data_IF_383163419832
#
_entry.id   IF_383163419832
#
_cell.length_a   1.000
_cell.length_b   1.000
_cell.length_c   1.000
_cell.angle_alpha   90.00
_cell.angle_beta   90.00
_cell.angle_gamma   90.00
#
_symmetry.space_group_name_H-M   'P 1'
#
loop_
_entity.id
_entity.type
_entity.pdbx_description
1 polymer ?
#
# COMPACT_ATOMS: atom_id res chain seq x y z
N UNK A 1 -69.29 8.24 -36.76
CA UNK A 1 -68.80 9.89 -35.96
C UNK A 1 -67.69 9.38 -34.81
N UNK A 2 -66.23 9.63 -35.57
CA UNK A 2 -64.52 9.98 -35.35
C UNK A 2 -64.66 10.21 -33.93
N UNK A 3 -64.06 9.63 -33.11
CA UNK A 3 -63.22 8.71 -32.23
C UNK A 3 -62.37 9.80 -32.04
N UNK A 4 -61.41 10.56 -31.35
CA UNK A 4 -60.21 10.94 -31.71
C UNK A 4 -59.27 10.15 -30.39
N UNK A 5 -58.18 9.75 -31.19
CA UNK A 5 -56.94 9.00 -30.56
C UNK A 5 -56.55 10.09 -29.77
N UNK A 6 -56.32 9.11 -28.73
CA UNK A 6 -55.46 9.98 -27.57
C UNK A 6 -54.16 9.26 -26.94
N UNK A 7 -53.12 9.17 -28.35
CA UNK A 7 -51.85 9.00 -28.14
C UNK A 7 -50.63 9.74 -26.90
N UNK A 8 -50.97 8.74 -25.61
CA UNK A 8 -50.24 8.74 -24.61
C UNK A 8 -48.81 9.29 -25.27
N UNK A 9 -48.19 10.14 -25.22
CA UNK A 9 -46.62 10.85 -25.09
C UNK A 9 -45.70 9.78 -24.19
N UNK A 10 -45.35 9.06 -24.48
CA UNK A 10 -44.44 8.51 -23.71
C UNK A 10 -43.24 9.65 -22.94
N UNK A 11 -43.35 9.81 -21.94
CA UNK A 11 -42.24 10.69 -21.20
C UNK A 11 -40.69 10.04 -21.60
N UNK A 12 -39.48 10.99 -21.88
CA UNK A 12 -38.06 9.98 -21.86
C UNK A 12 -37.65 9.53 -20.49
N UNK A 13 -37.67 8.19 -20.52
CA UNK A 13 -36.60 7.39 -19.55
C UNK A 13 -36.00 8.27 -19.21
N UNK A 14 -35.75 9.27 -18.32
CA UNK A 14 -34.68 9.66 -17.57
C UNK A 14 -33.64 8.48 -17.50
N UNK A 15 -32.46 8.94 -18.16
CA UNK A 15 -30.97 8.51 -17.90
C UNK A 15 -30.61 8.47 -16.84
N UNK A 16 -30.29 7.10 -16.05
CA UNK A 16 -29.34 7.05 -14.89
C UNK A 16 -27.88 7.99 -14.69
N UNK A 17 -28.10 8.84 -14.10
CA UNK A 17 -27.51 9.86 -13.96
C UNK A 17 -25.67 9.11 -13.79
N UNK A 18 -25.00 9.36 -14.88
CA UNK A 18 -23.65 8.26 -15.15
C UNK A 18 -22.95 8.58 -14.04
N UNK A 19 -21.89 7.57 -13.64
CA UNK A 19 -21.31 7.12 -12.73
C UNK A 19 -20.23 8.29 -12.34
N UNK A 20 -19.98 8.59 -10.73
CA UNK A 20 -19.21 9.45 -11.21
C UNK A 20 -17.79 9.09 -11.06
N UNK A 21 -17.32 9.86 -12.00
CA UNK A 21 -15.73 9.28 -12.43
C UNK A 21 -14.63 10.45 -11.60
N UNK A 22 -13.84 9.78 -11.90
CA UNK A 22 -12.04 10.48 -10.98
C UNK A 22 -10.79 10.34 -12.03
N UNK A 23 -9.99 11.23 -12.08
CA UNK A 23 -8.84 11.50 -12.25
C UNK A 23 -8.06 11.79 -11.28
N UNK A 24 -6.38 10.99 -11.04
CA UNK A 24 -5.79 11.68 -10.47
C UNK A 24 -4.37 12.27 -11.03
N UNK A 25 -3.96 13.26 -11.20
CA UNK A 25 -2.99 14.22 -11.44
C UNK A 25 -1.87 14.16 -10.44
N UNK A 26 -0.79 13.41 -10.58
CA UNK A 26 0.33 13.50 -9.71
C UNK A 26 1.41 14.74 -10.90
N UNK A 27 1.87 15.48 -9.59
CA UNK A 27 2.95 16.55 -10.04
C UNK A 27 4.22 16.39 -9.55
N UNK A 28 5.43 16.24 -9.95
CA UNK A 28 6.90 16.47 -9.73
C UNK A 28 7.62 15.91 -10.87
N UNK A 29 8.42 16.24 -11.13
CA UNK A 29 9.24 16.53 -11.84
C UNK A 29 10.42 14.70 -11.58
N UNK A 30 10.68 14.46 -10.48
CA UNK A 30 10.97 13.12 -9.95
C UNK A 30 10.17 11.95 -9.95
N UNK A 31 8.96 11.97 -10.14
CA UNK A 31 8.21 10.73 -10.64
C UNK A 31 8.16 10.46 -12.67
N UNK A 32 8.85 11.91 -12.82
CA UNK A 32 9.06 11.22 -14.65
C UNK A 32 10.15 10.37 -14.46
N UNK A 33 11.54 11.23 -14.11
CA UNK A 33 12.74 11.01 -14.43
C UNK A 33 12.87 9.11 -13.46
N UNK A 34 11.83 8.99 -12.86
CA UNK A 34 12.42 7.69 -12.10
C UNK A 34 12.98 7.82 -10.65
N UNK A 35 12.99 8.67 -10.05
CA UNK A 35 13.38 8.56 -8.72
C UNK A 35 12.83 8.52 -7.74
N UNK A 36 10.89 8.37 -7.82
CA UNK A 36 9.86 8.06 -6.65
C UNK A 36 8.50 7.40 -7.58
N UNK A 37 8.47 6.24 -6.94
CA UNK A 37 6.76 5.61 -7.60
C UNK A 37 5.77 6.58 -7.00
N UNK A 38 4.83 6.74 -8.06
CA UNK A 38 3.70 7.98 -7.24
C UNK A 38 2.72 6.73 -6.52
N UNK A 39 3.12 6.82 -5.17
CA UNK A 39 1.83 6.37 -4.10
C UNK A 39 0.86 7.01 -4.30
N UNK A 40 0.56 8.08 -4.07
CA UNK A 40 -0.22 9.06 -3.80
C UNK A 40 -1.66 8.81 -4.68
N UNK A 41 -0.99 8.41 -5.62
CA UNK A 41 -2.40 7.93 -6.78
C UNK A 41 -3.42 6.68 -6.66
N UNK A 42 -2.09 5.64 -6.09
CA UNK A 42 -2.54 4.22 -5.51
C UNK A 42 -3.70 4.48 -4.19
N UNK A 43 -3.16 5.22 -2.87
CA UNK A 43 -3.69 5.27 -1.95
C UNK A 43 -5.25 6.36 -2.48
N UNK A 44 -5.34 7.07 -3.12
CA UNK A 44 -6.37 8.17 -3.54
C UNK A 44 -7.28 7.16 -4.15
N UNK A 45 -6.83 6.40 -4.97
CA UNK A 45 -7.97 5.22 -6.06
C UNK A 45 -8.40 4.48 -4.94
N UNK A 46 -8.30 4.00 -3.84
CA UNK A 46 -8.50 2.72 -2.82
C UNK A 46 -9.90 3.91 -2.09
N UNK A 47 -9.50 4.89 -1.68
CA UNK A 47 -10.29 5.79 -1.02
C UNK A 47 -11.49 6.38 -1.43
N UNK A 48 -11.23 6.55 -3.07
CA UNK A 48 -12.65 7.01 -4.07
C UNK A 48 -13.28 5.46 -4.24
N UNK A 49 -12.96 4.54 -4.72
CA UNK A 49 -13.09 3.53 -4.62
C UNK A 49 -14.29 2.95 -3.63
N UNK A 50 -14.04 3.32 -2.45
CA UNK A 50 -14.60 2.90 -1.08
C UNK A 50 -15.88 3.81 -1.42
N UNK A 51 -16.01 4.89 -1.97
CA UNK A 51 -17.02 5.94 -2.01
C UNK A 51 -18.28 5.29 -3.44
N UNK A 52 -17.55 4.49 -4.34
CA UNK A 52 -17.94 4.48 -5.24
C UNK A 52 -17.05 5.12 -6.39
N UNK A 53 -16.81 5.89 -6.40
CA UNK A 53 -15.74 6.66 -7.61
C UNK A 53 -15.17 6.00 -7.93
N UNK A 54 -15.31 5.73 -9.37
CA UNK A 54 -14.69 5.45 -10.58
C UNK A 54 -12.74 6.37 -10.83
N UNK A 55 -12.01 5.51 -10.45
CA UNK A 55 -10.98 6.29 -11.22
C UNK A 55 -10.41 5.84 -12.49
N UNK A 56 -10.49 6.47 -13.39
CA UNK A 56 -10.66 6.09 -15.10
C UNK A 56 -9.15 6.46 -15.36
N UNK A 57 -8.61 7.57 -14.85
CA UNK A 57 -7.78 8.09 -15.81
C UNK A 57 -6.34 8.41 -14.25
N UNK A 58 -4.85 8.35 -14.55
CA UNK A 58 -4.13 8.37 -13.56
C UNK A 58 -2.91 9.28 -15.00
N UNK A 59 -2.87 10.33 -14.63
CA UNK A 59 -2.01 11.54 -15.35
C UNK A 59 -0.91 11.45 -14.15
N UNK A 60 0.32 11.88 -14.63
CA UNK A 60 1.61 11.96 -14.13
C UNK A 60 2.53 13.53 -15.31
N UNK A 61 2.52 14.65 -14.38
CA UNK A 61 3.29 15.61 -14.98
C UNK A 61 4.36 16.78 -14.31
N UNK A 62 5.33 16.71 -14.77
CA UNK A 62 6.43 17.41 -14.13
C UNK A 62 5.60 18.91 -13.66
N UNK A 63 7.34 19.17 -12.77
CA UNK A 63 6.48 20.74 -12.27
C UNK A 63 6.82 21.65 -13.41
N UNK A 64 6.52 22.02 -14.46
CA UNK A 64 5.76 23.20 -15.30
C UNK A 64 4.75 23.29 -15.33
N UNK A 65 4.35 24.15 -15.20
CA UNK A 65 3.11 25.02 -15.26
C UNK A 65 2.00 24.64 -16.10
N UNK A 66 2.69 25.08 -17.47
CA UNK A 66 1.98 24.69 -19.21
C UNK A 66 1.34 22.96 -18.52
N UNK A 67 2.38 22.27 -18.64
CA UNK A 67 1.96 20.94 -18.22
C UNK A 67 0.82 20.67 -17.44
N UNK A 68 0.90 21.41 -16.57
CA UNK A 68 -0.19 21.37 -15.30
C UNK A 68 -1.64 21.86 -15.98
N UNK A 69 -1.38 22.68 -16.23
CA UNK A 69 -2.55 23.58 -16.98
C UNK A 69 -3.36 22.18 -18.44
N UNK A 70 -2.45 22.21 -19.45
CA UNK A 70 -2.83 21.25 -19.78
C UNK A 70 -3.47 19.89 -19.43
N UNK A 71 -2.82 19.15 -18.16
CA UNK A 71 -3.47 17.69 -18.13
C UNK A 71 -4.65 18.56 -17.28
N UNK A 72 -4.88 19.39 -16.44
CA UNK A 72 -6.06 19.73 -15.98
C UNK A 72 -7.37 19.64 -17.03
N UNK A 73 -6.73 20.58 -17.63
CA UNK A 73 -8.08 21.23 -19.30
C UNK A 73 -8.36 19.56 -20.14
N UNK A 74 -7.61 18.61 -19.82
CA UNK A 74 -7.63 17.43 -20.82
C UNK A 74 -8.46 16.49 -19.19
N UNK A 75 -8.33 17.01 -18.13
CA UNK A 75 -8.66 15.78 -17.17
C UNK A 75 -10.54 16.40 -17.03
N UNK A 76 -10.50 17.86 -16.86
CA UNK A 76 -11.55 18.29 -16.76
C UNK A 76 -12.79 18.31 -17.86
N UNK A 77 -12.47 17.33 -19.14
CA UNK A 77 -13.59 16.91 -20.39
C UNK A 77 -13.86 15.23 -20.14
N UNK A 78 -13.26 14.61 -18.71
CA UNK A 78 -13.36 13.40 -19.12
C UNK A 78 -13.75 12.84 -17.53
N UNK A 79 -13.55 13.72 -16.41
CA UNK A 79 -13.25 13.77 -15.00
C UNK A 79 -14.54 14.59 -14.12
N UNK A 80 -15.31 14.03 -13.51
CA UNK A 80 -15.77 15.02 -12.41
C UNK A 80 -15.40 15.06 -11.30
N UNK A 81 -14.62 14.58 -10.61
CA UNK A 81 -13.55 14.79 -9.43
C UNK A 81 -12.10 14.43 -10.06
N UNK A 82 -11.82 15.23 -10.29
CA UNK A 82 -9.97 15.33 -10.16
C UNK A 82 -9.17 15.66 -8.69
N UNK A 83 -7.99 14.66 -8.89
CA UNK A 83 -7.24 15.24 -7.52
C UNK A 83 -5.84 15.21 -7.96
N UNK A 84 -5.51 16.49 -7.50
CA UNK A 84 -3.80 16.59 -7.92
C UNK A 84 -3.14 16.48 -6.47
N UNK A 85 -2.31 16.16 -6.61
CA UNK A 85 -1.14 15.87 -5.34
C UNK A 85 0.28 16.35 -5.83
N UNK A 86 1.01 17.11 -5.23
CA UNK A 86 2.19 18.09 -5.11
C UNK A 86 2.35 19.40 -5.85
N UNK A 87 3.17 20.29 -6.11
CA UNK A 87 3.24 21.24 -6.26
C UNK A 87 2.82 22.36 -5.17
N UNK A 88 2.35 22.16 -4.02
CA UNK A 88 1.66 23.17 -3.28
C UNK A 88 2.77 23.49 -1.92
N UNK A 89 4.18 22.82 -2.18
CA UNK A 89 5.29 23.41 -1.14
C UNK A 89 5.41 25.47 -1.12
N UNK A 90 6.72 25.35 -0.51
CA UNK A 90 7.43 26.83 -0.36
C UNK A 90 8.10 27.23 -1.41
N UNK A 91 8.84 26.01 -2.04
CA UNK A 91 9.60 26.10 -3.15
C UNK A 91 9.53 26.91 -4.38
N UNK A 92 9.96 27.37 -5.24
CA UNK A 92 10.00 28.21 -6.81
C UNK A 92 9.16 26.98 -7.25
N UNK A 93 9.18 25.86 -7.83
CA UNK A 93 9.20 25.53 -8.16
C UNK A 93 7.28 24.67 -8.54
N UNK A 94 7.12 24.54 -7.16
CA UNK A 94 5.48 24.40 -6.27
C UNK A 94 4.65 25.66 -7.58
N UNK A 95 4.02 25.11 -8.48
CA UNK A 95 3.37 26.07 -9.05
C UNK A 95 2.15 26.00 -9.30
N UNK A 96 0.89 24.09 -8.41
CA UNK A 96 0.36 24.11 -8.58
C UNK A 96 -0.94 24.88 -8.64
N UNK A 97 -0.41 25.99 -7.57
CA UNK A 97 -2.18 26.83 -7.25
C UNK A 97 -1.80 27.89 -8.47
N UNK A 98 -1.11 28.51 -8.66
CA UNK A 98 -0.78 29.31 -10.03
C UNK A 98 -0.86 28.72 -11.61
N UNK A 99 -0.69 27.35 -11.69
CA UNK A 99 -1.41 26.32 -12.64
C UNK A 99 -2.86 26.44 -12.97
N UNK A 100 -3.30 25.96 -11.26
CA UNK A 100 -4.71 25.71 -11.31
C UNK A 100 -5.74 27.54 -11.53
N UNK A 101 -5.11 28.23 -11.10
CA UNK A 101 -5.55 29.31 -11.12
C UNK A 101 -5.39 30.04 -12.85
N UNK A 102 -4.29 29.98 -13.37
CA UNK A 102 -4.14 30.14 -14.93
C UNK A 102 -5.54 29.27 -15.63
N UNK A 103 -5.34 28.32 -15.52
CA UNK A 103 -6.16 26.92 -15.81
C UNK A 103 -8.08 27.17 -15.82
N UNK A 104 -8.09 27.63 -14.63
CA UNK A 104 -9.74 28.51 -14.47
C UNK A 104 -10.29 29.64 -14.87
N UNK A 105 -9.05 30.51 -14.95
CA UNK A 105 -9.54 31.79 -15.15
C UNK A 105 -10.02 32.79 -13.81
N UNK A 106 -9.12 31.97 -12.28
CA UNK A 106 -9.11 32.47 -11.21
C UNK A 106 -7.92 33.04 -10.59
N UNK A 107 -8.14 34.75 -10.17
CA UNK A 107 -7.29 35.23 -9.60
C UNK A 107 -6.47 34.87 -8.19
N UNK A 108 -5.55 34.65 -8.08
CA UNK A 108 -4.94 34.02 -6.37
C UNK A 108 -5.03 35.27 -5.97
N UNK A 109 -5.38 34.98 -4.69
CA UNK A 109 -5.54 35.61 -3.47
C UNK A 109 -5.05 34.86 -1.80
N UNK A 110 -4.73 35.81 -1.21
CA UNK A 110 -4.32 35.69 0.23
C UNK A 110 -5.59 35.11 0.77
N UNK A 111 -5.68 33.98 1.78
CA UNK A 111 -6.96 33.48 2.36
C UNK A 111 -6.37 33.78 3.47
N UNK A 112 -7.00 33.99 4.98
CA UNK A 112 -6.82 34.18 6.22
C UNK A 112 -6.68 32.54 7.15
N UNK A 113 -7.45 31.96 6.58
CA UNK A 113 -8.00 30.87 6.90
C UNK A 113 -6.46 29.92 6.90
N UNK A 114 -6.07 30.12 5.05
CA UNK A 114 -4.50 29.44 4.94
C UNK A 114 -3.52 29.48 5.56
N UNK A 115 -3.61 31.09 5.93
CA UNK A 115 -2.29 31.94 6.76
C UNK A 115 -2.59 31.71 8.05
N UNK A 116 -3.45 31.65 8.86
CA UNK A 116 -3.78 30.96 10.15
C UNK A 116 -3.36 29.84 10.25
N UNK A 117 -3.96 28.63 9.69
CA UNK A 117 -3.41 27.33 9.86
C UNK A 117 -1.99 26.94 9.57
N UNK A 118 -0.99 27.83 9.04
CA UNK A 118 0.12 27.39 8.30
C UNK A 118 0.91 28.19 8.80
N UNK A 119 0.59 29.21 9.93
CA UNK A 119 1.16 29.69 10.86
C UNK A 119 1.21 29.48 11.88
N UNK A 120 0.17 28.86 12.96
CA UNK A 120 -0.08 28.15 13.85
C UNK A 120 0.93 26.50 13.69
N UNK A 121 0.61 25.81 12.62
CA UNK A 121 1.48 24.92 12.22
C UNK A 121 3.03 24.87 12.32
N UNK A 122 3.67 25.82 12.03
CA UNK A 122 5.23 26.50 11.91
C UNK A 122 5.39 26.87 13.26
N UNK A 123 4.45 27.68 14.05
CA UNK A 123 4.74 27.62 15.52
C UNK A 123 4.55 26.72 16.48
N UNK A 124 4.55 25.85 15.94
CA UNK A 124 4.63 24.31 17.17
C UNK A 124 5.63 23.74 16.91
N UNK A 125 6.82 24.35 15.49
CA UNK A 125 7.79 23.80 15.19
C UNK A 125 8.68 24.86 15.47
N UNK A 126 8.31 25.52 16.46
CA UNK A 126 9.12 26.78 16.76
C UNK A 126 9.77 27.47 15.65
N UNK A 127 9.29 27.82 14.30
CA UNK A 127 9.29 28.36 13.52
C UNK A 127 8.31 29.12 12.75
N UNK A 128 9.24 30.31 12.08
CA UNK A 128 7.86 31.79 11.93
C UNK A 128 7.99 31.66 10.21
N UNK A 129 6.86 31.73 9.25
CA UNK A 129 6.89 31.72 7.87
C UNK A 129 7.87 32.87 7.33
N UNK A 130 8.63 32.20 6.67
CA UNK A 130 8.95 32.83 5.12
C UNK A 130 8.40 33.48 3.90
N UNK A 131 9.04 34.25 3.23
CA UNK A 131 8.33 34.69 2.02
C UNK A 131 8.07 33.39 1.34
N UNK A 132 8.72 32.45 0.90
CA UNK A 132 8.08 31.18 0.27
C UNK A 132 7.06 30.75 0.90
N UNK A 133 7.23 30.58 2.23
CA UNK A 133 6.14 30.10 3.45
C UNK A 133 4.63 30.94 2.84
N UNK A 134 4.83 32.20 2.75
CA UNK A 134 3.50 33.26 2.94
C UNK A 134 3.12 32.83 1.47
N UNK A 135 3.78 31.90 0.44
CA UNK A 135 2.97 31.84 -0.92
C UNK A 135 1.91 30.66 -0.77
N UNK A 136 2.38 29.85 0.25
CA UNK A 136 1.56 28.76 0.48
C UNK A 136 -0.08 29.39 0.79
N UNK A 137 -0.64 30.34 1.22
CA UNK A 137 -1.66 30.70 1.53
C UNK A 137 -1.88 31.89 0.08
N UNK A 138 -1.44 31.61 -0.89
CA UNK A 138 -2.47 32.45 -2.02
C UNK A 138 -3.39 31.24 -2.68
N UNK A 139 -4.64 31.16 -2.41
CA UNK A 139 -5.80 30.00 -3.21
C UNK A 139 -6.20 30.70 -4.19
N UNK A 140 -6.69 30.30 -4.97
CA UNK A 140 -7.54 30.38 -6.39
C UNK A 140 -8.94 30.74 -5.45
N UNK A 141 -9.34 32.31 -6.02
CA UNK A 141 -10.79 32.80 -5.93
C UNK A 141 -12.07 31.69 -6.05
N UNK A 142 -12.53 31.70 -5.01
CA UNK A 142 -13.83 30.90 -4.64
C UNK A 142 -13.27 29.47 -4.24
N UNK A 143 -12.43 29.06 -4.62
CA UNK A 143 -11.79 27.96 -3.94
C UNK A 143 -12.21 27.82 -2.59
N UNK A 144 -12.47 26.25 -2.05
CA UNK A 144 -12.91 26.08 -0.11
C UNK A 144 -11.28 25.86 0.08
N UNK A 145 -11.16 26.09 0.98
CA UNK A 145 -9.41 25.86 2.05
C UNK A 145 -9.53 24.87 2.71
N UNK A 146 -8.91 23.45 2.06
CA UNK A 146 -8.58 22.39 3.25
C UNK A 146 -7.40 22.32 3.89
N UNK A 147 -7.33 22.44 5.42
CA UNK A 147 -6.75 22.33 5.95
C UNK A 147 -5.59 20.81 6.06
N UNK A 148 -4.45 21.37 6.57
CA UNK A 148 -3.30 20.24 6.44
C UNK A 148 -3.06 20.41 7.90
N UNK A 149 -3.38 18.85 8.35
CA UNK A 149 -3.62 18.77 9.98
C UNK A 149 -2.08 17.93 10.72
N UNK A 150 -1.32 17.98 9.66
CA UNK A 150 0.06 17.40 9.29
C UNK A 150 1.30 18.40 9.05
N UNK A 151 1.05 18.87 7.83
CA UNK A 151 2.44 19.80 7.62
C UNK A 151 1.62 21.32 7.27
N UNK A 152 2.33 22.04 6.68
CA UNK A 152 2.07 23.67 6.51
C UNK A 152 1.46 24.30 5.14
N UNK A 153 1.22 23.05 3.84
CA UNK A 153 0.96 23.43 3.04
C UNK A 153 -0.47 23.19 3.11
N UNK A 154 -1.81 24.29 2.83
CA UNK A 154 -2.71 24.19 2.77
C UNK A 154 -3.35 23.26 1.68
N UNK A 155 -4.13 22.81 1.48
CA UNK A 155 -5.05 22.52 -0.03
C UNK A 155 -5.97 23.72 -0.48
N UNK A 156 -6.76 22.76 -1.54
CA UNK A 156 -7.88 23.61 -1.96
C UNK A 156 -9.03 22.43 -2.81
N UNK A 157 -10.19 23.61 -3.04
CA UNK A 157 -11.10 22.46 -3.06
C UNK A 157 -11.73 23.33 -3.91
N UNK A 158 -12.14 23.38 -5.12
CA UNK A 158 -12.30 24.71 -6.55
C UNK A 158 -13.41 23.48 -7.70
N UNK A 159 -14.56 24.48 -7.24
CA UNK A 159 -16.05 23.76 -8.33
C UNK A 159 -15.29 24.96 -9.63
N UNK A 160 -15.46 23.85 -10.49
CA UNK A 160 -15.37 24.52 -11.86
C UNK A 160 -15.65 23.58 -13.19
N UNK A 161 -16.67 24.57 -13.81
CA UNK A 161 -17.52 23.93 -14.84
C UNK A 161 -18.37 22.55 -14.20
N UNK A 162 -17.99 21.66 -14.58
CA UNK A 162 -19.17 20.37 -13.83
C UNK A 162 -17.84 19.41 -12.90
N UNK A 163 -16.59 20.14 -13.00
CA UNK A 163 -15.55 18.96 -11.96
C UNK A 163 -15.74 20.22 -10.88
N UNK A 164 -15.02 18.81 -9.64
CA UNK A 164 -14.63 19.57 -8.45
C UNK A 164 -13.06 19.03 -8.82
N UNK A 165 -12.06 20.20 -8.42
CA UNK A 165 -10.63 19.97 -8.58
C UNK A 165 -10.01 20.21 -7.22
N UNK A 166 -9.63 19.26 -6.64
CA UNK A 166 -8.88 19.17 -5.26
C UNK A 166 -7.74 19.71 -5.34
N UNK A 167 -7.05 19.85 -4.79
CA UNK A 167 -5.08 20.19 -4.84
C UNK A 167 -4.64 19.57 -3.64
N UNK A 168 -4.02 18.71 -3.43
CA UNK A 168 -3.19 18.58 -2.01
C UNK A 168 -1.79 18.21 -1.93
N UNK A 169 -1.37 18.19 -0.52
CA UNK A 169 0.13 18.00 -1.27
C UNK A 169 1.16 17.08 -1.72
N UNK A 170 1.93 16.81 -2.09
CA UNK A 170 2.57 15.53 -2.52
C UNK A 170 3.20 15.01 -1.14
N UNK A 171 3.53 14.81 0.06
CA UNK A 171 4.29 14.80 0.88
C UNK A 171 2.44 12.88 1.22
N UNK A 172 2.58 11.73 1.22
CA UNK A 172 2.46 10.95 1.41
C UNK A 172 1.30 11.07 2.48
N UNK A 173 2.23 11.21 3.43
CA UNK A 173 1.38 11.22 5.24
C UNK A 173 0.51 12.12 5.08
N UNK A 174 0.73 13.67 5.09
CA UNK A 174 0.03 15.01 4.76
C UNK A 174 -1.16 14.49 3.70
N UNK A 175 -0.78 14.26 2.26
CA UNK A 175 -2.06 13.91 1.97
C UNK A 175 -3.13 12.77 1.99
N UNK A 176 -2.80 11.58 2.73
CA UNK A 176 -3.70 10.74 3.54
C UNK A 176 -4.29 11.78 4.43
N UNK A 177 -4.15 12.16 5.38
CA UNK A 177 -4.40 12.25 6.36
C UNK A 177 -5.36 13.57 6.04
N UNK A 178 -5.35 14.50 4.94
CA UNK A 178 -6.20 15.64 4.43
C UNK A 178 -7.41 15.09 3.30
N UNK A 179 -7.28 13.37 2.69
CA UNK A 179 -8.29 12.97 2.39
C UNK A 179 -8.88 12.77 3.21
N UNK A 180 -8.32 12.10 4.16
CA UNK A 180 -9.81 11.02 5.06
C UNK A 180 -9.99 12.34 6.17
N UNK A 181 -9.58 13.19 6.85
CA UNK A 181 -10.17 14.17 7.24
C UNK A 181 -10.96 15.65 6.30
N UNK A 182 -10.55 16.40 4.69
CA UNK A 182 -11.18 17.05 4.60
C UNK A 182 -11.97 16.68 3.53
N UNK A 183 -11.28 15.73 2.39
CA UNK A 183 -11.67 15.48 1.29
C UNK A 183 -12.83 14.55 1.19
N UNK A 184 -13.00 13.59 1.98
CA UNK A 184 -13.78 12.35 1.95
C UNK A 184 -15.44 12.76 2.46
N UNK A 185 -15.49 13.44 3.53
CA UNK A 185 -16.40 14.39 3.68
C UNK A 185 -16.91 15.23 2.98
N UNK A 186 -16.41 15.97 2.21
CA UNK A 186 -16.87 17.04 1.10
C UNK A 186 -17.18 15.81 0.36
N UNK A 187 -16.79 15.12 -0.45
CA UNK A 187 -17.39 14.62 -1.31
C UNK A 187 -18.49 13.50 -0.71
N UNK A 188 -18.80 13.26 0.25
CA UNK A 188 -19.75 12.78 0.65
C UNK A 188 -20.86 13.59 0.57
N UNK A 189 -21.03 14.94 0.80
CA UNK A 189 -21.81 16.33 0.91
C UNK A 189 -22.01 16.17 -0.53
N UNK A 190 -21.18 16.40 -1.33
CA UNK A 190 -21.28 16.76 -2.62
C UNK A 190 -22.10 15.79 -3.53
N UNK A 191 -21.74 14.39 -3.18
CA UNK A 191 -22.69 13.10 -3.70
C UNK A 191 -24.37 13.33 -3.40
N UNK A 192 -24.52 13.96 -1.93
CA UNK A 192 -25.61 13.41 -1.51
C UNK A 192 -26.18 15.20 -1.97
N UNK A 193 -25.59 15.97 -2.22
CA UNK A 193 -26.25 17.18 -2.91
C UNK A 193 -26.48 17.10 -4.36
N UNK A 194 -25.32 16.04 -5.10
CA UNK A 194 -25.83 15.68 -7.02
C UNK A 194 -26.70 14.69 -7.06
N UNK A 195 -27.69 13.89 -6.17
CA UNK A 195 -28.15 12.86 -6.44
C UNK A 195 -27.38 11.84 -5.96
N UNK A 196 -27.08 11.79 -5.42
CA UNK A 196 -26.38 10.75 -4.88
C UNK A 196 -25.10 9.76 -5.98
N UNK A 197 -24.28 9.32 -4.63
CA UNK A 197 -23.32 8.33 -5.23
C UNK A 197 -24.00 7.43 -5.90
N UNK A 198 -23.17 6.43 -7.05
CA UNK A 198 -23.72 5.19 -7.07
C UNK A 198 -23.97 4.50 -6.26
N UNK A 199 -25.14 3.67 -6.49
CA UNK A 199 -25.91 3.33 -5.13
C UNK A 199 -25.28 2.43 -4.37
N UNK A 200 -24.41 1.83 -5.27
CA UNK A 200 -23.47 1.07 -5.03
C UNK A 200 -22.00 1.04 -4.92
N UNK A 201 -21.41 1.06 -3.34
CA UNK A 201 -19.84 1.23 -3.57
C UNK A 201 -18.99 -0.17 -4.45
N UNK A 202 -18.22 0.06 -5.32
CA UNK A 202 -17.10 -0.78 -5.05
C UNK A 202 -16.48 -1.45 -4.03
N UNK A 203 -16.55 -2.39 -4.31
CA UNK A 203 -16.27 -3.37 -3.03
C UNK A 203 -15.02 -4.29 -3.09
N UNK A 204 -14.20 -3.94 -2.87
CA UNK A 204 -12.86 -4.52 -3.06
C UNK A 204 -12.10 -5.45 -1.54
N UNK A 205 -12.07 -7.06 -2.23
CA UNK A 205 -11.36 -7.85 -0.94
C UNK A 205 -10.45 -8.22 -1.07
N UNK A 206 -9.15 -7.98 -0.36
CA UNK A 206 -7.76 -8.37 -0.86
C UNK A 206 -7.12 -9.53 -0.52
N UNK A 207 -6.19 -10.39 -0.53
CA UNK A 207 -5.52 -11.89 -0.02
C UNK A 207 -4.08 -11.35 -0.27
N UNK A 208 -3.49 -11.63 0.55
CA UNK A 208 -2.50 -11.77 0.48
C UNK A 208 -1.78 -13.30 0.72
N UNK A 209 -1.13 -13.67 -0.37
CA UNK A 209 -0.59 -15.18 -0.46
C UNK A 209 0.99 -15.39 -0.39
N UNK A 210 1.74 -16.15 0.02
CA UNK A 210 3.02 -16.84 -0.12
C UNK A 210 3.11 -17.99 0.17
N UNK A 211 4.16 -18.31 -1.17
CA UNK A 211 4.67 -19.56 -1.40
C UNK A 211 4.33 -20.43 -2.54
N UNK A 212 3.32 -20.09 -3.28
CA UNK A 212 2.89 -20.21 -4.42
C UNK A 212 3.04 -19.17 -5.50
N UNK A 213 3.08 -19.65 -6.83
CA UNK A 213 3.43 -18.87 -8.34
C UNK A 213 2.14 -18.34 -8.49
N UNK A 214 2.14 -17.22 -9.39
CA UNK A 214 1.07 -16.88 -9.37
C UNK A 214 0.26 -17.98 -10.55
N UNK A 215 0.84 -18.63 -11.43
CA UNK A 215 -0.05 -19.81 -12.11
C UNK A 215 -0.60 -20.49 -11.41
N UNK A 216 -0.11 -21.10 -10.15
CA UNK A 216 -0.59 -22.01 -9.21
C UNK A 216 -1.44 -21.32 -8.14
N UNK A 217 -1.76 -20.25 -7.72
CA UNK A 217 -2.43 -19.34 -7.01
C UNK A 217 -3.72 -19.45 -8.72
N UNK A 218 -3.50 -18.81 -9.81
CA UNK A 218 -4.74 -18.79 -10.71
C UNK A 218 -5.16 -20.62 -11.09
N UNK A 219 -4.48 -21.49 -11.01
CA UNK A 219 -5.02 -22.63 -11.28
C UNK A 219 -5.94 -23.36 -9.97
N UNK A 220 -6.01 -23.08 -9.27
CA UNK A 220 -6.46 -23.06 -7.78
C UNK A 220 -7.97 -22.07 -8.05
N UNK A 221 -8.05 -20.82 -8.21
CA UNK A 221 -8.75 -20.19 -8.45
C UNK A 221 -9.90 -20.30 -9.46
N UNK A 222 -9.39 -21.42 -10.52
CA UNK A 222 -9.86 -21.36 -11.90
C UNK A 222 -11.47 -22.10 -11.35
N UNK A 223 -12.43 -21.13 -12.11
CA UNK A 223 -13.71 -21.79 -12.11
C UNK A 223 -14.71 -20.56 -10.60
N UNK A 224 -13.83 -20.05 -10.18
CA UNK A 224 -14.00 -19.75 -8.49
C UNK A 224 -15.02 -18.61 -8.88
N UNK A 225 -15.34 -17.96 -9.70
CA UNK A 225 -16.22 -16.80 -10.76
C UNK A 225 -17.01 -17.23 -11.35
N UNK A 226 -18.44 -17.63 -11.20
CA UNK A 226 -19.33 -17.82 -12.32
C UNK A 226 -19.26 -16.51 -14.01
N UNK A 227 -19.42 -17.59 -15.03
CA UNK A 227 -19.67 -16.53 -15.89
C UNK A 227 -20.61 -15.35 -15.97
N UNK A 228 -20.38 -14.43 -15.93
CA UNK A 228 -20.99 -13.40 -15.92
C UNK A 228 -21.68 -12.61 -14.69
N UNK A 229 -20.66 -13.16 -13.37
CA UNK A 229 -20.61 -12.43 -12.02
C UNK A 229 -20.62 -11.20 -12.32
N UNK A 230 -21.07 -10.34 -11.52
CA UNK A 230 -20.31 -8.60 -11.64
C UNK A 230 -19.59 -8.84 -10.54
N UNK A 231 -18.65 -9.11 -10.50
CA UNK A 231 -16.61 -9.65 -9.24
C UNK A 231 -15.93 -9.49 -10.45
N UNK A 232 -14.45 -9.12 -11.06
CA UNK A 232 -13.70 -9.27 -11.15
C UNK A 232 -12.71 -9.69 -10.11
N UNK A 233 -11.60 -10.85 -10.34
CA UNK A 233 -10.61 -11.40 -10.18
C UNK A 233 -9.24 -10.27 -10.32
N UNK A 234 -8.72 -10.42 -9.63
CA UNK A 234 -7.26 -9.88 -10.04
C UNK A 234 -5.92 -10.36 -9.57
N UNK A 235 -5.12 -10.16 -9.92
CA UNK A 235 -3.65 -10.88 -9.40
C UNK A 235 -2.85 -10.31 -9.64
N UNK A 236 -1.55 -10.09 -8.49
CA UNK A 236 -0.76 -9.15 -8.81
C UNK A 236 0.58 -10.14 -7.97
N UNK A 237 1.50 -10.45 -8.32
CA UNK A 237 3.00 -11.12 -7.94
C UNK A 237 3.82 -10.31 -7.35
N UNK A 238 4.63 -10.43 -6.55
CA UNK A 238 5.35 -9.91 -6.56
C UNK A 238 6.68 -10.50 -5.59
N UNK A 239 7.64 -9.83 -4.93
CA UNK A 239 8.74 -11.20 -4.22
C UNK A 239 8.14 -11.13 -2.83
N UNK A 240 7.02 -10.18 -2.44
CA UNK A 240 6.35 -10.71 -1.05
C UNK A 240 5.01 -11.74 -1.09
N UNK A 241 5.23 -12.39 -2.22
CA UNK A 241 3.66 -13.31 -2.55
C UNK A 241 3.07 -12.63 -3.53
N UNK A 242 1.57 -13.58 -3.86
CA UNK A 242 0.44 -13.02 -4.76
C UNK A 242 -0.37 -12.23 -3.94
N UNK A 243 -0.68 -10.83 -4.67
CA UNK A 243 -2.13 -10.56 -4.02
C UNK A 243 -3.41 -10.85 -4.92
N UNK A 244 -3.86 -11.60 -4.47
CA UNK A 244 -5.65 -11.60 -5.17
C UNK A 244 -6.64 -10.53 -4.67
N UNK A 245 -7.36 -10.39 -5.39
CA UNK A 245 -8.39 -8.93 -5.50
C UNK A 245 -9.55 -9.41 -5.94
N UNK A 246 -10.89 -9.50 -5.23
CA UNK A 246 -11.73 -9.24 -5.66
C UNK A 246 -12.81 -8.23 -5.77
N UNK A 247 -13.01 -7.16 -6.76
CA UNK A 247 -13.51 -6.80 -6.78
C UNK A 247 -15.03 -6.62 -7.52
N UNK A 248 -16.14 -5.74 -7.27
CA UNK A 248 -17.61 -5.66 -7.81
C UNK A 248 -17.38 -4.75 -9.24
N UNK A 249 -17.94 -5.13 -9.69
CA UNK A 249 -18.33 -4.02 -10.79
C UNK A 249 -19.41 -2.87 -11.12
N UNK A 250 -19.85 -2.69 -9.31
CA UNK A 250 -20.71 -1.33 -9.26
C UNK A 250 -21.68 -1.79 -10.01
N UNK A 251 -22.74 -2.28 -10.95
CA UNK A 251 -23.48 -2.61 -11.89
C UNK A 251 -24.53 -3.17 -11.62
N UNK A 252 -26.03 -2.36 -11.42
CA UNK A 252 -27.50 -3.09 -11.53
C UNK A 252 -27.96 -4.09 -11.35
N UNK A 253 -27.46 -5.10 -9.67
CA UNK A 253 -28.25 -5.74 -9.02
C UNK A 253 -28.44 -5.36 -7.79
N UNK A 254 -29.15 -5.86 -6.57
CA UNK A 254 -29.30 -5.39 -5.75
C UNK A 254 -28.61 -5.52 -4.81
N UNK A 255 -28.14 -4.51 -3.47
CA UNK A 255 -27.02 -4.23 -2.74
C UNK A 255 -26.69 -5.25 -1.79
N UNK A 256 -27.56 -5.80 -1.69
CA UNK A 256 -27.57 -7.07 -0.48
C UNK A 256 -26.82 -7.99 -1.18
N UNK A 257 -27.17 -8.82 -2.72
CA UNK A 257 -27.00 -9.52 -3.35
C UNK A 257 -25.61 -9.51 -3.23
N UNK A 258 -25.32 -8.53 -3.96
CA UNK A 258 -23.27 -8.48 -4.30
C UNK A 258 -22.53 -8.72 -3.40
N UNK A 259 -23.02 -8.20 -2.06
CA UNK A 259 -22.34 -8.27 -1.05
C UNK A 259 -22.53 -9.57 -0.46
N UNK A 260 -23.48 -10.40 -0.60
CA UNK A 260 -23.49 -12.03 -0.13
C UNK A 260 -22.72 -12.74 -0.92
N UNK A 261 -23.10 -12.47 -2.73
CA UNK A 261 -21.96 -13.17 -3.37
C UNK A 261 -20.10 -12.66 -3.59
N UNK A 262 -19.96 -11.56 -3.12
CA UNK A 262 -18.77 -11.22 -2.78
C UNK A 262 -18.46 -11.98 -1.25
N UNK A 263 -19.13 -12.08 -0.42
CA UNK A 263 -18.74 -13.06 0.82
C UNK A 263 -18.60 -14.50 0.34
N UNK A 264 -19.23 -14.88 -0.14
CA UNK A 264 -19.74 -16.71 -0.80
C UNK A 264 -17.80 -16.72 -1.75
N UNK A 265 -17.31 -15.53 -2.72
CA UNK A 265 -16.56 -15.54 -3.36
C UNK A 265 -14.96 -15.98 -2.31
N UNK A 266 -15.39 -14.87 -1.31
CA UNK A 266 -14.24 -14.91 -0.74
C UNK A 266 -13.84 -16.03 0.44
N UNK A 267 -15.16 -16.72 0.94
CA UNK A 267 -14.96 -18.17 1.37
C UNK A 267 -14.47 -18.70 0.69
N UNK A 268 -14.81 -18.91 -0.62
CA UNK A 268 -14.42 -20.00 -1.36
C UNK A 268 -12.52 -19.55 -1.87
N UNK A 269 -12.13 -18.31 -1.57
CA UNK A 269 -10.92 -17.94 -2.10
C UNK A 269 -9.75 -18.50 -0.83
N UNK A 270 -10.40 -18.30 0.45
CA UNK A 270 -10.08 -19.07 1.77
C UNK A 270 -10.21 -20.68 1.75
N UNK A 271 -10.80 -20.95 1.43
CA UNK A 271 -10.79 -22.65 0.87
C UNK A 271 -9.80 -23.10 0.37
N UNK A 272 -9.86 -22.48 -0.89
CA UNK A 272 -8.86 -22.93 -2.06
C UNK A 272 -7.21 -22.87 -1.89
N UNK A 273 -7.22 -21.65 -1.18
CA UNK A 273 -5.86 -20.89 -0.78
C UNK A 273 -5.71 -21.73 0.83
N UNK A 274 -6.17 -21.49 1.11
CA UNK A 274 -5.76 -22.80 2.51
C UNK A 274 -4.21 -21.62 3.42
N UNK A 275 -3.13 -22.31 3.97
CA UNK A 275 -2.18 -21.71 4.63
C UNK A 275 -1.03 -20.96 4.04
N UNK A 276 -1.74 -20.73 2.50
CA UNK A 276 -1.06 -19.92 1.64
C UNK A 276 -1.30 -18.70 1.64
N UNK A 277 -3.05 -18.64 2.40
CA UNK A 277 -3.27 -16.97 2.74
C UNK A 277 -2.55 -16.78 4.24
N UNK A 278 -1.83 -15.67 4.09
CA UNK A 278 -1.39 -15.28 5.53
C UNK A 278 -2.17 -14.11 5.96
N UNK A 279 -3.00 -13.02 4.84
CA UNK A 279 -3.39 -11.84 5.54
C UNK A 279 -4.74 -11.04 4.13
N UNK A 280 -5.69 -10.65 4.81
CA UNK A 280 -6.19 -10.18 4.14
C UNK A 280 -6.92 -8.28 4.30
N UNK A 281 -7.12 -7.71 3.69
CA UNK A 281 -7.30 -6.36 3.24
C UNK A 281 -5.88 -5.84 3.78
N UNK A 282 -5.14 -5.04 4.34
CA UNK A 282 -4.39 -4.27 4.70
C UNK A 282 -3.38 -4.77 5.25
N UNK A 283 -3.26 -5.74 6.19
CA UNK A 283 -2.15 -6.24 6.99
C UNK A 283 -1.46 -7.08 6.39
N UNK A 284 -0.13 -6.93 6.81
CA UNK A 284 1.24 -7.29 6.60
C UNK A 284 1.90 -8.72 7.03
N UNK A 285 2.76 -8.86 6.70
CA UNK A 285 3.11 -10.34 7.46
C UNK A 285 3.91 -10.26 8.20
N UNK A 286 4.30 -9.05 8.84
CA UNK A 286 4.84 -8.46 9.92
C UNK A 286 3.87 -7.79 10.92
N UNK A 287 3.20 -7.58 10.76
CA UNK A 287 1.81 -7.36 11.76
C UNK A 287 1.06 -8.45 12.11
N UNK A 288 0.69 -9.73 11.09
CA UNK A 288 0.47 -10.80 11.52
C UNK A 288 1.28 -11.18 12.52
N UNK A 289 2.50 -11.53 12.01
CA UNK A 289 3.71 -12.37 12.66
C UNK A 289 3.82 -11.61 14.50
N UNK A 290 3.72 -10.38 14.15
CA UNK A 290 3.38 -9.53 15.48
C UNK A 290 2.11 -9.54 16.48
N UNK A 291 1.14 -9.86 15.71
CA UNK A 291 0.31 -9.81 16.55
C UNK A 291 -0.30 -11.42 16.93
N UNK A 292 0.22 -12.87 16.72
CA UNK A 292 0.36 -13.81 16.58
C UNK A 292 1.06 -14.15 18.08
N UNK A 293 2.57 -13.18 17.76
CA UNK A 293 3.30 -13.66 19.04
C UNK A 293 3.33 -13.00 20.57
N UNK A 294 2.41 -11.58 19.90
CA UNK A 294 1.89 -10.45 21.26
C UNK A 294 0.68 -11.58 22.15
N UNK A 295 -0.27 -12.55 21.11
CA UNK A 295 -1.10 -13.09 21.69
C UNK A 295 -0.36 -14.26 22.35
N UNK A 296 0.42 -14.19 22.20
CA UNK A 296 0.77 -15.97 22.65
C UNK A 296 2.29 -15.31 24.13
N UNK A 297 2.48 -14.06 24.11
CA UNK A 297 3.15 -13.49 25.14
C UNK A 297 4.82 -14.31 24.16
N UNK A 298 4.68 -14.41 23.52
CA UNK A 298 6.03 -15.07 22.81
C UNK A 298 7.21 -13.69 22.50
N UNK A 299 8.59 -13.74 23.14
CA UNK A 299 9.26 -12.89 22.65
C UNK A 299 10.64 -13.84 21.33
N UNK A 300 10.63 -12.65 20.25
CA UNK A 300 11.90 -13.47 19.24
C UNK A 300 12.99 -12.49 19.43
N UNK A 301 13.98 -13.31 19.04
CA UNK A 301 15.43 -13.09 18.71
C UNK A 301 15.74 -13.69 17.11
N UNK A 302 16.39 -12.54 16.45
CA UNK A 302 16.90 -12.55 15.09
C UNK A 302 18.40 -12.84 14.97
N UNK A 303 18.79 -13.80 13.66
CA UNK A 303 20.11 -13.74 13.62
C UNK A 303 20.07 -13.68 12.20
N UNK A 304 20.27 -12.40 11.76
CA UNK A 304 20.67 -12.67 9.81
C UNK A 304 21.94 -12.47 9.48
N UNK A 305 22.34 -13.19 8.42
CA UNK A 305 23.08 -12.78 7.41
C UNK A 305 22.78 -12.35 6.05
N UNK A 306 22.83 -12.87 5.08
CA UNK A 306 22.08 -12.30 3.82
C UNK A 306 20.93 -11.55 3.66
N UNK A 307 20.25 -11.68 4.26
CA UNK A 307 19.32 -10.24 4.81
C UNK A 307 19.93 -8.86 4.97
N UNK A 308 20.80 -9.39 6.06
CA UNK A 308 21.28 -7.93 6.40
C UNK A 308 20.63 -7.12 7.55
N UNK A 309 19.89 -7.48 7.89
CA UNK A 309 18.82 -6.92 8.70
C UNK A 309 17.41 -6.91 8.74
N UNK A 310 17.21 -7.21 7.58
CA UNK A 310 15.91 -6.42 6.81
C UNK A 310 14.80 -7.59 7.52
N UNK A 311 14.63 -8.53 8.11
CA UNK A 311 13.87 -9.10 8.72
C UNK A 311 13.28 -8.29 10.30
N UNK A 312 14.31 -7.77 11.08
CA UNK A 312 14.25 -6.90 12.23
C UNK A 312 13.79 -5.50 11.48
N UNK A 313 14.28 -4.81 10.91
CA UNK A 313 13.63 -3.57 10.09
C UNK A 313 12.03 -3.95 9.91
N UNK A 314 12.26 -4.50 9.17
CA UNK A 314 10.22 -5.39 8.55
C UNK A 314 9.61 -5.03 10.28
N UNK A 315 9.55 -6.00 10.95
CA UNK A 315 8.84 -6.04 12.13
C UNK A 315 9.26 -4.88 12.94
N UNK A 316 10.38 -4.48 13.06
CA UNK A 316 10.16 -2.78 13.90
C UNK A 316 9.31 -1.74 13.48
N UNK A 317 8.77 -1.83 11.86
CA UNK A 317 7.91 -0.95 11.48
C UNK A 317 6.65 -1.03 12.15
N UNK A 318 6.30 -2.37 12.73
CA UNK A 318 4.94 -2.34 13.34
C UNK A 318 4.95 -1.72 14.75
N UNK A 319 4.18 -0.85 14.75
CA UNK A 319 3.96 -0.26 16.55
C UNK A 319 3.86 -0.94 17.34
N UNK A 320 4.64 -0.90 18.68
CA UNK A 320 4.43 -1.49 19.74
C UNK A 320 5.30 -3.41 19.77
N UNK A 321 6.31 -3.34 18.79
CA UNK A 321 6.89 -4.38 18.40
C UNK A 321 7.91 -4.72 19.06
N UNK A 322 8.35 -3.32 20.09
CA UNK A 322 9.57 -3.99 21.37
C UNK A 322 8.41 -5.15 22.56
N UNK A 323 7.34 -5.51 22.48
CA UNK A 323 6.87 -5.92 23.38
C UNK A 323 6.97 -7.71 22.48
N UNK A 324 7.55 -8.00 21.50
CA UNK A 324 7.86 -9.45 20.93
C UNK A 324 8.94 -9.36 19.89
N UNK A 325 9.89 -8.34 20.33
CA UNK A 325 11.28 -8.54 19.88
C UNK A 325 12.29 -8.06 20.47
N UNK A 326 13.26 -8.76 20.93
CA UNK A 326 14.08 -8.83 21.88
C UNK A 326 15.73 -7.81 21.37
N UNK A 327 15.77 -8.46 20.29
CA UNK A 327 17.18 -8.30 19.17
C UNK A 327 17.14 -8.85 17.58
N UNK A 328 17.94 -8.43 17.10
CA UNK A 328 18.45 -8.62 16.10
C UNK A 328 19.88 -8.23 15.85
N UNK A 329 20.64 -9.76 15.18
CA UNK A 329 22.29 -9.65 15.12
C UNK A 329 22.10 -9.77 14.03
N UNK A 330 23.08 -8.77 13.32
CA UNK A 330 23.65 -8.88 11.75
C UNK A 330 24.85 -9.80 11.66
N UNK A 331 24.99 -11.17 11.46
CA UNK A 331 26.27 -12.26 11.57
C UNK A 331 26.80 -12.52 10.30
N UNK A 332 27.38 -11.54 9.62
CA UNK A 332 27.34 -11.87 8.25
C UNK A 332 28.30 -12.56 7.25
N UNK A 333 30.00 -12.31 8.44
CA UNK A 333 31.11 -13.12 8.42
C UNK A 333 30.92 -14.41 8.80
N UNK A 334 31.67 -15.59 8.73
CA UNK A 334 31.60 -16.47 9.69
C UNK A 334 32.37 -16.11 11.27
N UNK A 335 33.18 -15.56 11.00
CA UNK A 335 33.24 -15.26 12.75
C UNK A 335 32.42 -14.74 13.29
N UNK A 336 31.66 -13.69 12.72
CA UNK A 336 30.42 -13.03 13.68
C UNK A 336 29.56 -13.98 13.99
N UNK A 337 29.53 -14.86 12.95
CA UNK A 337 28.34 -16.18 13.26
C UNK A 337 29.25 -17.15 14.89
N UNK A 338 30.19 -17.12 14.86
CA UNK A 338 30.73 -17.86 15.99
C UNK A 338 30.68 -17.08 17.04
N UNK A 339 31.18 -16.13 17.01
CA UNK A 339 31.72 -14.82 18.35
C UNK A 339 29.94 -14.48 18.57
N UNK A 340 29.54 -14.01 17.66
CA UNK A 340 27.94 -13.69 18.32
C UNK A 340 26.97 -15.06 18.50
N UNK A 341 26.83 -15.44 17.94
CA UNK A 341 25.77 -16.63 18.34
C UNK A 341 26.07 -17.98 18.87
N UNK A 342 27.61 -18.30 18.63
CA UNK A 342 28.35 -19.28 19.30
C UNK A 342 28.48 -21.00 18.32
N UNK A 343 28.09 -20.40 17.14
CA UNK A 343 27.67 -21.60 16.01
C UNK A 343 29.14 -22.17 15.65
N UNK A 344 29.34 -23.34 16.04
CA UNK A 344 30.49 -24.41 16.15
C UNK A 344 31.37 -24.34 14.54
N UNK A 345 32.79 -23.37 14.74
CA UNK A 345 33.77 -22.93 13.39
C UNK A 345 33.70 -24.37 12.62
N UNK A 346 34.13 -25.54 13.34
CA UNK A 346 34.35 -26.54 12.78
C UNK A 346 32.89 -27.26 11.79
N UNK A 347 31.70 -26.65 12.21
CA UNK A 347 30.49 -26.77 11.40
C UNK A 347 30.42 -26.46 10.23
N UNK A 348 31.04 -24.46 10.37
CA UNK A 348 30.95 -23.69 9.23
C UNK A 348 31.76 -24.36 8.25
N UNK A 349 33.06 -25.16 8.62
CA UNK A 349 34.25 -25.47 7.87
C UNK A 349 33.29 -27.13 6.95
N UNK A 350 32.77 -27.90 7.82
CA UNK A 350 32.07 -28.35 7.08
C UNK A 350 31.41 -28.91 6.49
N UNK A 351 30.21 -28.12 6.84
CA UNK A 351 29.33 -27.70 6.17
C UNK A 351 28.95 -26.70 5.32
N UNK A 352 30.04 -25.58 5.32
CA UNK A 352 30.11 -24.59 4.80
C UNK A 352 28.84 -23.33 5.89
N UNK A 353 29.17 -22.16 5.51
CA UNK A 353 28.18 -20.73 5.94
C UNK A 353 26.48 -20.92 5.61
N UNK A 354 26.53 -21.62 4.24
CA UNK A 354 25.13 -21.59 3.86
C UNK A 354 24.55 -23.25 3.78
N UNK A 355 24.30 -23.59 4.70
CA UNK A 355 23.24 -24.88 5.09
C UNK A 355 22.67 -25.10 6.26
N UNK A 356 21.55 -25.92 6.00
CA UNK A 356 20.82 -26.16 7.18
C UNK A 356 20.92 -26.69 8.78
N UNK A 357 22.92 -27.50 8.99
CA UNK A 357 23.26 -27.37 10.04
C UNK A 357 23.70 -25.88 10.47
N UNK A 358 24.39 -24.92 9.84
CA UNK A 358 24.76 -23.31 9.97
C UNK A 358 23.11 -22.76 10.70
N UNK A 359 22.31 -22.91 9.77
CA UNK A 359 21.04 -22.40 9.43
C UNK A 359 20.31 -22.20 11.18
N UNK A 360 20.32 -23.79 11.70
CA UNK A 360 19.73 -24.57 12.72
C UNK A 360 20.29 -24.03 14.19
N UNK A 361 21.73 -24.10 14.15
CA UNK A 361 23.12 -23.38 15.30
C UNK A 361 22.75 -22.15 15.08
N UNK A 362 22.65 -20.97 14.05
CA UNK A 362 22.19 -19.90 14.15
C UNK A 362 20.78 -19.86 15.30
N UNK A 363 20.27 -20.25 14.71
CA UNK A 363 18.71 -19.99 15.30
C UNK A 363 18.64 -20.47 16.92
N UNK A 364 19.35 -21.65 17.24
CA UNK A 364 19.68 -21.72 18.51
C UNK A 364 20.46 -21.03 19.40
N UNK A 365 21.45 -20.67 18.57
CA UNK A 365 22.45 -19.94 19.02
C UNK A 365 21.83 -18.69 19.72
N UNK A 366 21.18 -17.80 18.97
CA UNK A 366 20.43 -15.97 19.19
C UNK A 366 19.23 -16.71 19.89
N UNK A 367 18.83 -17.65 20.19
CA UNK A 367 17.33 -17.87 21.14
C UNK A 367 18.34 -17.99 22.67
N UNK A 368 19.25 -18.92 22.40
CA UNK A 368 20.00 -19.38 23.89
C UNK A 368 20.63 -17.94 24.55
N UNK A 369 21.17 -16.83 23.97
CA UNK A 369 21.87 -15.89 24.21
C UNK A 369 21.13 -15.12 24.50
N UNK A 370 20.13 -14.35 23.53
CA UNK A 370 18.97 -13.52 24.11
C UNK A 370 18.03 -14.19 25.47
N UNK A 371 17.87 -15.86 25.82
CA UNK A 371 17.42 -16.15 26.53
C UNK A 371 15.84 -15.82 26.26
N UNK A 372 15.04 -15.75 25.00
CA UNK A 372 13.98 -16.01 24.75
C UNK A 372 13.24 -16.93 23.79
N UNK A 373 11.88 -16.91 23.64
CA UNK A 373 11.25 -18.05 23.58
C UNK A 373 11.67 -18.62 22.29
N UNK A 374 11.65 -18.31 21.46
CA UNK A 374 11.81 -18.13 19.98
C UNK A 374 13.67 -17.61 19.28
N UNK A 375 13.93 -18.32 18.52
CA UNK A 375 15.04 -17.82 17.64
C UNK A 375 15.12 -18.08 15.96
N UNK A 376 15.12 -16.34 15.27
CA UNK A 376 14.80 -17.10 13.64
C UNK A 376 16.33 -16.51 13.04
N UNK A 377 16.80 -17.32 12.11
CA UNK A 377 17.79 -16.95 11.60
C UNK A 377 17.63 -17.54 10.31
N UNK A 378 18.69 -16.53 9.47
CA UNK A 378 18.43 -17.22 8.29
C UNK A 378 20.00 -16.85 7.39
N UNK A 379 20.43 -17.62 6.56
CA UNK A 379 21.73 -17.93 5.49
C UNK A 379 21.63 -18.10 4.45
N UNK A 380 22.15 -17.47 3.68
CA UNK A 380 21.95 -17.27 2.32
C UNK A 380 23.22 -16.85 1.30
N UNK A 381 22.76 -16.95 -0.30
CA UNK A 381 23.47 -16.85 -1.08
C UNK A 381 22.81 -15.60 -2.16
N UNK A 382 22.60 -14.47 -1.79
CA UNK A 382 21.86 -13.06 -2.16
C UNK A 382 22.60 -12.57 -3.57
N UNK A 383 23.85 -13.21 -3.87
CA UNK A 383 24.06 -12.47 -5.41
C UNK A 383 24.92 -10.80 -5.29
N UNK A 384 25.16 -10.91 -6.78
CA UNK A 384 25.45 -11.27 -7.59
C UNK A 384 26.21 -12.90 -7.73
N UNK A 385 27.48 -12.84 -7.07
CA UNK A 385 28.58 -13.10 -6.77
C UNK A 385 28.69 -14.76 -5.37
N UNK A 386 29.35 -15.06 -5.41
CA UNK A 386 29.60 -16.02 -4.07
C UNK A 386 28.46 -17.38 -4.56
N UNK A 387 28.44 -17.54 -5.55
CA UNK A 387 27.37 -18.89 -5.99
C UNK A 387 28.72 -19.99 -6.30
N UNK A 388 28.06 -21.14 -6.12
CA UNK A 388 29.28 -22.28 -6.87
C UNK A 388 27.73 -22.97 -7.54
N UNK A 389 28.38 -24.29 -8.79
CA UNK A 389 27.32 -24.88 -8.86
C UNK A 389 26.80 -26.51 -8.00
N UNK A 390 27.61 -26.04 -6.60
CA UNK A 390 26.72 -26.87 -5.44
C UNK A 390 25.80 -25.86 -4.77
N UNK A 391 26.24 -24.76 -4.61
CA UNK A 391 25.50 -23.81 -3.44
C UNK A 391 25.44 -22.32 -4.16
N UNK A 392 23.89 -22.36 -5.52
CA UNK A 392 23.57 -21.27 -6.44
C UNK A 392 23.46 -19.90 -5.67
N UNK A 393 23.43 -18.92 -6.48
CA UNK A 393 23.06 -17.58 -6.06
C UNK A 393 21.50 -18.45 -6.14
N UNK A 394 20.86 -17.24 -5.08
CA UNK A 394 19.18 -17.87 -4.25
C UNK A 394 19.47 -18.50 -3.88
N UNK A 395 20.05 -19.71 -3.33
CA UNK A 395 20.06 -20.30 -1.68
C UNK A 395 20.01 -20.25 -0.63
N UNK A 396 19.14 -20.66 -0.03
CA UNK A 396 18.54 -19.50 1.27
C UNK A 396 18.48 -20.63 2.64
N UNK A 397 18.89 -20.69 3.66
CA UNK A 397 18.32 -21.69 4.42
C UNK A 397 17.97 -20.87 5.89
N UNK A 398 16.57 -20.88 6.15
CA UNK A 398 16.43 -20.69 7.45
C UNK A 398 16.24 -21.67 8.45
N UNK A 399 16.36 -21.13 9.62
CA UNK A 399 16.04 -21.66 10.95
C UNK A 399 15.19 -21.22 11.83
N UNK A 400 14.59 -22.48 12.53
CA UNK A 400 13.97 -21.55 12.96
C UNK A 400 13.80 -22.26 15.15
N UNK A 401 14.15 -22.14 16.33
CA UNK A 401 14.08 -22.74 17.30
C UNK A 401 13.06 -21.94 18.51
N UNK A 402 12.17 -22.90 18.53
CA UNK A 402 10.84 -22.59 19.68
C UNK A 402 11.11 -23.19 20.60
N UNK A 403 12.46 -23.49 20.88
CA UNK A 403 12.96 -24.07 22.62
C UNK A 403 12.63 -25.24 22.93
N UNK A 404 11.42 -26.07 21.78
CA UNK A 404 11.34 -27.69 21.85
C UNK A 404 11.33 -28.59 21.11
N UNK A 405 12.26 -29.33 21.10
CA UNK A 405 12.36 -30.62 20.77
C UNK A 405 13.67 -29.83 19.23
N UNK A 406 14.03 -30.30 17.96
CA UNK A 406 14.73 -30.19 17.14
C UNK A 406 14.74 -28.70 16.53
N UNK A 407 15.10 -27.67 16.05
CA UNK A 407 14.92 -26.56 15.84
C UNK A 407 14.77 -26.72 13.84
N UNK A 408 13.73 -26.01 13.25
CA UNK A 408 13.24 -26.25 12.02
C UNK A 408 13.91 -25.85 11.35
N UNK A 409 14.40 -26.47 10.39
CA UNK A 409 15.43 -25.73 9.14
C UNK A 409 14.43 -26.28 7.42
N UNK A 410 14.65 -25.02 6.67
CA UNK A 410 13.45 -25.07 5.33
C UNK A 410 14.94 -24.31 4.34
N UNK A 411 15.44 -25.32 3.18
CA UNK A 411 15.95 -24.74 2.26
C UNK A 411 15.16 -23.87 1.08
N UNK A 412 15.64 -22.96 0.33
CA UNK A 412 14.75 -22.47 -0.69
C UNK A 412 15.91 -21.97 -1.98
N UNK A 413 14.90 -21.61 -2.81
CA UNK A 413 16.47 -21.35 -4.05
C UNK A 413 15.18 -20.20 -4.61
N UNK A 414 15.58 -19.05 -4.71
CA UNK A 414 14.65 -17.94 -4.84
C UNK A 414 15.57 -17.23 -6.30
N UNK A 415 14.74 -16.84 -7.05
CA UNK A 415 15.24 -16.19 -8.46
C UNK A 415 15.01 -14.97 -8.58
N UNK A 416 15.95 -13.76 -9.13
CA UNK A 416 16.04 -12.51 -8.96
C UNK A 416 17.12 -11.91 -8.82
N UNK A 417 17.46 -10.73 -8.85
CA UNK A 417 18.79 -9.94 -7.93
C UNK A 417 18.69 -10.21 -6.53
N UNK A 418 19.82 -9.57 -6.22
CA UNK A 418 19.83 -9.35 -5.08
C UNK A 418 19.10 -8.92 -4.04
N UNK A 419 17.92 -8.09 -4.41
CA UNK A 419 17.01 -6.80 -3.69
C UNK A 419 16.05 -7.83 -3.29
N UNK A 420 15.33 -8.85 -4.67
CA UNK A 420 14.64 -10.04 -4.77
C UNK A 420 14.72 -10.65 -3.89
N UNK A 421 16.23 -11.09 -3.75
CA UNK A 421 16.61 -13.00 -2.96
C UNK A 421 16.22 -12.35 -1.50
N UNK A 422 16.37 -11.22 -1.18
CA UNK A 422 17.01 -10.57 0.07
C UNK A 422 15.55 -10.68 0.40
N UNK A 423 14.25 -10.22 -0.25
CA UNK A 423 12.72 -9.31 0.21
C UNK A 423 12.64 -11.30 0.12
N UNK A 424 12.36 -12.37 -0.51
CA UNK A 424 11.66 -13.69 -0.42
C UNK A 424 12.15 -14.19 0.73
N UNK A 425 13.43 -13.92 0.98
CA UNK A 425 13.92 -14.51 1.77
C UNK A 425 13.72 -14.25 3.26
N UNK A 426 13.41 -13.07 3.63
CA UNK A 426 12.24 -12.26 4.87
C UNK A 426 11.39 -12.49 4.73
N UNK A 427 10.89 -12.64 3.70
CA UNK A 427 9.08 -13.24 3.49
C UNK A 427 9.24 -14.38 3.92
N UNK A 428 9.94 -15.43 3.60
CA UNK A 428 9.81 -17.01 3.98
C UNK A 428 10.22 -16.97 5.35
N UNK A 429 10.64 -16.22 5.42
CA UNK A 429 11.25 -16.45 7.30
C UNK A 429 10.27 -16.21 7.91
N UNK A 430 9.50 -15.00 7.95
CA UNK A 430 8.12 -14.58 8.52
C UNK A 430 7.19 -15.50 8.55
N UNK A 431 7.16 -16.02 6.96
CA UNK A 431 5.93 -17.38 6.81
C UNK A 431 6.11 -18.48 7.31
N UNK A 432 7.27 -19.11 7.71
CA UNK A 432 7.67 -20.01 8.43
C UNK A 432 7.23 -19.65 10.54
N UNK A 433 7.84 -18.49 10.26
CA UNK A 433 7.16 -18.30 12.27
C UNK A 433 5.50 -18.29 12.65
N UNK A 434 5.22 -17.41 11.24
CA UNK A 434 3.86 -17.76 10.96
C UNK A 434 2.95 -18.87 11.23
N UNK A 435 3.62 -19.64 10.31
CA UNK A 435 3.14 -20.99 10.21
C UNK A 435 3.32 -21.86 11.40
N UNK A 436 4.33 -22.30 12.34
CA UNK A 436 5.01 -22.72 13.40
C UNK A 436 4.06 -22.13 14.37
N UNK A 437 3.66 -20.93 14.09
CA UNK A 437 2.78 -19.76 15.51
C UNK A 437 1.38 -20.69 15.43
N UNK A 438 1.10 -20.93 14.10
CA UNK A 438 -0.23 -21.53 14.08
C UNK A 438 -0.47 -22.69 14.05
N UNK A 439 0.76 -23.48 14.34
CA UNK A 439 0.34 -25.01 14.53
C UNK A 439 0.59 -25.16 16.32
N UNK A 440 1.19 -24.63 17.07
CA UNK A 440 0.60 -24.04 18.16
C UNK A 440 -0.28 -24.04 19.26
N UNK A 441 -1.46 -23.12 18.01
CA UNK A 441 -2.76 -23.25 18.44
C UNK A 441 -3.81 -23.94 19.14
#
# INVERSE_FOLDING_TARGET
MTNPDCSLLSMPKTSAPLPLTAETIAIGTELLIGGRSDSNSLFLADELCKLGITVRFKSVVGDERQDIVTALHSAVKRARVIIMTGGLGPTVDDCTREAVAQATGHRLGRRKEALEGMTARLAQWGRRPNTGQLRQALIPSGAVVLKNPVGSAPGFCLRWKKALIISLPGVPREMEEMMCQEVLPLLRAEGLASGGFPREPIVRQVFHTFGLAEADVDAKLQGLIPKGAPVDLGMLASPMGVLVSLTTKGRQSAPDNNRHLLQTLADGVRSRLGDWLFAEGRDTMEEVVGRELTKRGLVLALAESCTGGLIGHRLTQVAGSSAYVDRGAVCYSNRAKTEMLGVPADLIDQYGAVSKEVAAAMACGIRARAKVAVGLSVTGIAGPGGGTDKKPVGLVYIGLDGGTGQPITQEFRFHGDRNVIKQRSSQAALDILRRWLLEKA
#
